data_IF_011482046206
#
_entry.id   IF_011482046206
#
_cell.length_a   1.000
_cell.length_b   1.000
_cell.length_c   1.000
_cell.angle_alpha   90.00
_cell.angle_beta   90.00
_cell.angle_gamma   90.00
#
_symmetry.space_group_name_H-M   'P 1'
#
loop_
_entity.id
_entity.type
_entity.pdbx_description
1 polymer ?
#
# COMPACT_ATOMS: atom_id res chain seq x y z
N UNK A 1 0.47 28.05 0.69
CA UNK A 1 0.71 26.49 0.84
C UNK A 1 0.51 26.17 2.66
N UNK A 2 -0.43 25.14 2.32
CA UNK A 2 -0.50 24.48 3.90
C UNK A 2 0.65 23.42 3.95
N UNK A 3 1.36 23.58 4.81
CA UNK A 3 2.30 22.40 5.41
C UNK A 3 1.76 21.25 5.90
N UNK A 4 2.41 20.36 4.84
CA UNK A 4 1.94 18.15 5.66
C UNK A 4 2.60 18.82 6.59
N UNK A 5 1.89 17.53 7.77
CA UNK A 5 2.51 17.35 8.85
C UNK A 5 2.39 15.81 8.88
N UNK A 6 3.72 15.53 9.38
CA UNK A 6 4.33 13.79 9.85
C UNK A 6 3.37 12.98 10.57
N UNK A 7 3.16 11.51 9.97
CA UNK A 7 1.79 11.21 10.30
C UNK A 7 2.22 10.91 11.93
N UNK A 8 1.52 11.09 12.72
CA UNK A 8 1.46 10.55 14.31
C UNK A 8 1.36 8.48 14.25
N UNK A 9 2.01 7.47 14.24
CA UNK A 9 2.05 6.56 14.29
C UNK A 9 1.55 5.93 15.88
N UNK A 10 1.27 5.18 16.18
CA UNK A 10 0.74 4.49 17.56
C UNK A 10 0.86 2.46 16.92
N UNK A 11 1.76 1.62 17.41
CA UNK A 11 2.37 0.58 17.52
C UNK A 11 1.42 -0.15 17.82
N UNK A 12 0.63 -1.33 17.80
CA UNK A 12 -0.47 -2.33 18.39
C UNK A 12 0.58 -3.25 19.37
N UNK A 13 0.09 -4.43 20.25
CA UNK A 13 0.54 -5.91 20.73
C UNK A 13 0.92 -6.52 19.70
N UNK A 14 0.79 -6.24 18.47
CA UNK A 14 1.22 -7.30 17.19
C UNK A 14 2.71 -6.03 16.45
N UNK A 15 2.43 -5.15 17.47
CA UNK A 15 3.88 -4.31 15.92
C UNK A 15 3.60 -4.15 14.94
N UNK A 16 2.31 -3.60 14.66
CA UNK A 16 1.31 -3.12 13.48
C UNK A 16 0.91 -1.72 13.59
N UNK A 17 1.58 -0.80 12.38
CA UNK A 17 1.59 0.72 13.02
C UNK A 17 -0.71 0.84 12.27
N UNK A 18 -0.35 1.91 13.54
CA UNK A 18 -2.04 2.49 13.38
C UNK A 18 -1.78 3.99 13.05
N UNK A 19 -2.92 4.47 12.71
CA UNK A 19 -2.68 5.72 12.66
C UNK A 19 -3.89 5.87 13.38
N UNK A 20 -3.49 6.98 14.65
CA UNK A 20 -4.52 7.54 15.93
C UNK A 20 -5.49 8.59 14.90
N UNK A 21 -5.15 8.96 13.92
CA UNK A 21 -5.91 9.83 13.06
C UNK A 21 -6.91 9.31 12.64
N UNK A 22 -7.08 7.90 12.26
CA UNK A 22 -8.31 6.85 11.43
C UNK A 22 -8.51 6.11 11.70
N UNK A 23 -7.85 5.67 12.98
CA UNK A 23 -8.34 4.76 13.80
C UNK A 23 -8.24 3.04 13.04
N UNK A 24 -7.24 3.34 12.39
CA UNK A 24 -6.97 2.08 11.73
C UNK A 24 -5.55 1.23 11.05
N UNK A 25 -5.69 0.29 10.93
CA UNK A 25 -4.16 -0.26 10.99
C UNK A 25 -3.63 -0.50 9.55
N UNK A 26 -2.32 0.18 9.13
CA UNK A 26 -1.92 0.07 7.85
C UNK A 26 -1.66 -1.06 6.96
N UNK A 27 -1.54 -1.95 7.61
CA UNK A 27 -1.98 -3.50 7.21
C UNK A 27 -1.76 -4.44 8.13
N UNK A 28 -3.32 -5.52 7.33
CA UNK A 28 -3.52 -6.66 8.10
C UNK A 28 -1.99 -6.98 9.01
N UNK A 29 -2.15 -7.24 10.17
CA UNK A 29 -1.49 -7.84 11.12
C UNK A 29 -1.05 -9.39 11.11
N UNK A 30 -1.47 -10.29 10.11
CA UNK A 30 -0.64 -11.73 9.63
C UNK A 30 -0.70 -11.49 8.08
N UNK A 31 -1.15 -11.26 7.19
CA UNK A 31 -0.77 -11.56 6.20
C UNK A 31 -0.75 -10.55 5.42
N UNK A 32 -0.32 -8.87 5.31
CA UNK A 32 -0.58 -7.73 5.10
C UNK A 32 0.16 -8.01 3.47
N UNK A 33 1.25 -8.65 3.10
CA UNK A 33 2.54 -9.20 2.37
C UNK A 33 1.59 -9.63 1.08
N UNK A 34 0.56 -10.93 1.37
CA UNK A 34 0.14 -11.94 0.63
C UNK A 34 -1.70 -11.34 0.28
N UNK A 35 -1.66 -10.49 0.93
CA UNK A 35 -2.86 -9.93 0.61
C UNK A 35 -2.84 -8.26 -0.23
N UNK A 36 -1.98 -7.42 0.01
CA UNK A 36 -1.25 -7.26 -1.24
C UNK A 36 -0.73 -7.28 -2.48
N UNK A 37 -0.53 -8.45 -2.64
CA UNK A 37 0.03 -9.41 -3.98
C UNK A 37 -1.31 -9.16 -4.09
N UNK A 38 -1.72 -10.12 -4.00
CA UNK A 38 -3.35 -10.84 -4.01
C UNK A 38 -4.21 -9.34 -4.65
N UNK A 39 -4.46 -8.42 -4.04
CA UNK A 39 -5.29 -7.19 -4.33
C UNK A 39 -4.78 -6.21 -5.50
N UNK A 40 -3.48 -6.00 -5.32
CA UNK A 40 -2.95 -5.10 -5.87
C UNK A 40 -2.48 -5.40 -7.20
N UNK A 41 -1.00 -6.81 -7.31
CA UNK A 41 -0.65 -6.95 -7.69
C UNK A 41 -1.35 -7.67 -8.93
N UNK A 42 -1.91 -9.12 -8.55
CA UNK A 42 -2.35 -10.10 -8.97
C UNK A 42 -4.33 -9.41 -9.69
N UNK A 43 -4.84 -8.50 -9.10
CA UNK A 43 -6.08 -8.02 -9.42
C UNK A 43 -6.22 -6.83 -10.67
N UNK A 44 -5.06 -6.18 -10.67
CA UNK A 44 -4.32 -5.54 -11.89
C UNK A 44 -4.37 -6.14 -12.86
N UNK A 45 -3.57 -7.57 -13.05
CA UNK A 45 -2.86 -8.20 -13.26
C UNK A 45 -1.62 -8.35 -13.99
N UNK A 46 -1.05 -7.48 -13.28
CA UNK A 46 0.31 -6.80 -13.35
C UNK A 46 1.18 -7.47 -13.93
N UNK A 47 1.77 -8.76 -13.48
CA UNK A 47 2.64 -9.64 -14.34
C UNK A 47 2.41 -10.02 -15.99
N UNK A 48 1.43 -10.36 -16.05
CA UNK A 48 0.84 -10.47 -17.72
C UNK A 48 0.81 -9.25 -18.36
N UNK A 49 0.05 -8.47 -17.80
CA UNK A 49 0.61 -6.84 -18.56
C UNK A 49 1.94 -6.46 -18.36
N UNK A 50 3.14 -6.64 -17.93
CA UNK A 50 4.56 -6.26 -17.72
C UNK A 50 4.75 -7.54 -19.13
N UNK A 51 4.76 -8.43 -19.24
CA UNK A 51 5.20 -9.71 -20.51
C UNK A 51 4.64 -9.42 -21.45
N UNK A 52 3.60 -8.48 -21.87
CA UNK A 52 2.78 -8.40 -22.93
C UNK A 52 3.15 -6.89 -23.31
N UNK A 53 3.37 -6.12 -22.22
CA UNK A 53 3.72 -4.55 -22.95
C UNK A 53 4.99 -4.25 -23.45
N UNK A 54 4.76 -3.50 -24.44
CA UNK A 54 5.80 -3.62 -25.72
C UNK A 54 5.96 -1.92 -25.72
N UNK A 55 5.88 -1.21 -24.61
CA UNK A 55 6.28 0.48 -24.43
C UNK A 55 7.10 0.21 -23.10
N UNK A 56 8.14 1.20 -23.46
CA UNK A 56 9.18 1.51 -22.74
C UNK A 56 9.19 1.85 -21.18
N UNK A 57 7.97 2.10 -20.75
CA UNK A 57 7.35 2.68 -19.47
C UNK A 57 6.17 2.29 -19.41
N UNK A 58 5.52 1.25 -18.33
CA UNK A 58 4.47 1.20 -17.42
C UNK A 58 4.61 2.18 -16.48
N UNK A 59 3.25 3.03 -16.01
CA UNK A 59 3.14 3.73 -15.18
C UNK A 59 1.79 3.80 -14.27
N UNK A 60 2.34 3.34 -12.69
CA UNK A 60 1.26 3.16 -11.66
C UNK A 60 1.03 4.28 -10.81
N UNK A 61 -0.63 4.69 -10.60
CA UNK A 61 -0.59 5.88 -9.77
C UNK A 61 -1.03 5.03 -8.58
N UNK A 62 -0.89 5.83 -7.42
CA UNK A 62 -1.28 5.41 -6.20
C UNK A 62 -1.40 6.48 -5.47
N UNK A 63 -3.12 6.48 -4.54
CA UNK A 63 -3.80 7.05 -3.61
C UNK A 63 -3.88 6.97 -2.45
N UNK A 64 -2.36 7.56 -1.66
CA UNK A 64 -2.22 7.11 -0.57
C UNK A 64 -1.18 5.97 0.02
N UNK A 65 0.25 6.58 0.23
CA UNK A 65 1.25 5.66 0.20
C UNK A 65 1.44 4.91 1.10
N UNK A 66 1.04 5.48 2.30
CA UNK A 66 0.95 4.60 3.63
C UNK A 66 2.24 4.37 4.27
N UNK A 67 2.64 2.82 3.91
CA UNK A 67 3.90 2.11 4.81
C UNK A 67 4.06 0.96 3.74
#
# INVERSE_FOLDING_TARGET
MTAITHAQLAWNDAGTPVSDHFDDVYFSNTNGLEETRYVFIEKNHLPQRWHEYDQRRFVIAETGFGT
#
